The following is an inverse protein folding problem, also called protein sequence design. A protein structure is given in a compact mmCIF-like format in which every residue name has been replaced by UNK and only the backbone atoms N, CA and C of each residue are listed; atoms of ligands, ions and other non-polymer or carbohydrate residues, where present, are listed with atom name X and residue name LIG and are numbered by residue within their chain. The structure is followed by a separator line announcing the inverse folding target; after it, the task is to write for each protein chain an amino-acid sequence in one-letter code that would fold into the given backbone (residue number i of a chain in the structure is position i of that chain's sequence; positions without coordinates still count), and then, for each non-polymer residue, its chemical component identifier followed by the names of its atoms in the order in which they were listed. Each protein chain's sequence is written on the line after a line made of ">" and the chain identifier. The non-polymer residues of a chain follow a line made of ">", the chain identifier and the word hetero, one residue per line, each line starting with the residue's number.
data_IF_644084081393
#
_entry.id   IF_644084081393
#
_cell.length_a   1.000
_cell.length_b   1.000
_cell.length_c   1.000
_cell.angle_alpha   90.00
_cell.angle_beta   90.00
_cell.angle_gamma   90.00
#
_symmetry.space_group_name_H-M   'P 1'
#
loop_
_entity.id
_entity.type
_entity.pdbx_description
1 polymer ?
#
# COMPACT_ATOMS: atom_id res chain seq x y z
N UNK A 1 2.27 -21.79 -7.03
CA UNK A 1 1.40 -21.45 -6.69
C UNK A 1 1.58 -19.51 -6.99
N UNK A 2 0.93 -19.04 -7.68
CA UNK A 2 0.76 -17.66 -8.02
C UNK A 2 0.30 -17.05 -6.45
N UNK A 3 1.29 -16.13 -6.18
CA UNK A 3 1.09 -15.38 -4.92
C UNK A 3 -0.26 -14.04 -5.06
N UNK A 4 -0.54 -14.18 -6.04
CA UNK A 4 -1.65 -13.10 -6.26
C UNK A 4 -2.61 -13.74 -6.15
N UNK A 5 -3.62 -13.61 -5.49
CA UNK A 5 -5.11 -13.58 -4.88
C UNK A 5 -5.92 -13.31 -6.12
N UNK A 6 -6.69 -14.07 -7.08
CA UNK A 6 -7.93 -13.12 -7.52
C UNK A 6 -8.98 -12.47 -7.13
N UNK A 7 -9.04 -12.88 -5.91
CA UNK A 7 -10.56 -12.92 -5.60
C UNK A 7 -10.42 -12.29 -3.79
N UNK A 8 -11.34 -11.99 -3.22
CA UNK A 8 -11.22 -11.55 -1.78
C UNK A 8 -11.02 -12.48 -0.96
N UNK A 9 -9.92 -12.65 0.03
CA UNK A 9 -9.46 -13.53 1.58
C UNK A 9 -10.64 -13.33 2.16
N UNK A 10 -11.86 -14.23 2.23
CA UNK A 10 -12.82 -13.80 3.35
C UNK A 10 -12.79 -14.64 4.40
N UNK A 11 -12.52 -14.04 5.88
CA UNK A 11 -12.61 -14.61 6.71
C UNK A 11 -10.45 -14.13 7.19
N UNK A 12 -10.15 -13.96 6.16
CA UNK A 12 -8.63 -13.70 6.33
C UNK A 12 -8.25 -11.90 6.76
N UNK A 13 -7.14 -12.04 7.36
CA UNK A 13 -6.17 -10.83 7.89
C UNK A 13 -5.63 -10.51 6.22
N UNK A 14 -5.91 -9.00 6.02
CA UNK A 14 -5.64 -8.50 4.42
C UNK A 14 -4.68 -6.96 5.47
N UNK A 15 -4.06 -6.96 5.12
CA UNK A 15 -2.75 -5.35 5.54
C UNK A 15 -3.00 -4.60 4.34
N UNK A 16 -3.45 -3.48 4.34
CA UNK A 16 -3.69 -2.80 2.76
C UNK A 16 -3.01 -1.57 3.42
N UNK A 17 -1.92 -1.06 2.58
CA UNK A 17 -1.47 0.10 2.39
C UNK A 17 -2.11 1.55 2.45
N UNK A 18 -2.35 2.02 3.69
CA UNK A 18 -3.79 2.86 3.62
C UNK A 18 -2.94 4.29 3.56
N UNK A 19 -3.34 5.23 2.78
CA UNK A 19 -2.68 6.44 2.36
C UNK A 19 -3.99 7.53 2.71
N UNK A 20 -5.57 7.24 3.25
CA UNK A 20 -6.37 7.81 3.83
C UNK A 20 -7.57 8.84 2.57
N UNK A 21 -6.91 8.04 1.37
CA UNK A 21 -7.70 8.66 0.29
C UNK A 21 -9.06 7.50 -0.05
N UNK A 22 -9.67 8.38 -0.76
CA UNK A 22 -10.83 7.75 -1.20
C UNK A 22 -10.68 6.26 -1.81
N UNK A 23 -9.91 5.89 -2.40
CA UNK A 23 -9.34 4.42 -3.33
C UNK A 23 -9.37 3.49 -1.71
N UNK A 24 -8.67 4.00 -1.26
CA UNK A 24 -8.37 3.35 0.14
C UNK A 24 -9.21 2.78 1.33
N UNK A 25 -10.01 4.15 1.42
CA UNK A 25 -10.60 3.68 2.31
C UNK A 25 -12.32 3.33 1.64
N UNK A 26 -12.61 3.57 0.73
CA UNK A 26 -13.14 2.54 -0.20
C UNK A 26 -13.10 0.68 -0.54
N UNK A 27 -11.70 0.20 -0.57
CA UNK A 27 -11.56 -0.51 -0.02
C UNK A 27 -11.54 -1.31 0.94
N UNK A 28 -11.31 -0.77 2.36
CA UNK A 28 -10.96 -0.86 3.39
C UNK A 28 -12.93 -1.27 4.00
N UNK A 29 -13.59 -0.50 3.21
CA UNK A 29 -14.66 -0.54 4.14
C UNK A 29 -15.73 -1.86 2.87
N UNK A 30 -15.38 -2.17 1.38
CA UNK A 30 -15.69 -2.67 0.79
C UNK A 30 -14.99 -4.66 1.21
N UNK A 31 -14.04 -4.41 1.66
CA UNK A 31 -13.77 -5.79 2.03
C UNK A 31 -14.06 -6.21 3.01
N UNK A 32 -14.39 -5.47 4.35
CA UNK A 32 -15.08 -5.51 5.65
C UNK A 32 -16.28 -5.88 5.27
N UNK A 33 -16.86 -5.40 4.61
CA UNK A 33 -18.61 -5.99 4.74
C UNK A 33 -18.61 -6.90 3.62
N UNK A 34 -17.79 -7.38 3.05
CA UNK A 34 -17.36 -9.06 2.38
C UNK A 34 -16.88 -9.81 2.92
N UNK A 35 -16.65 -9.67 4.36
CA UNK A 35 -16.14 -10.59 5.07
C UNK A 35 -14.87 -11.21 5.14
N UNK A 36 -14.03 -10.18 4.57
CA UNK A 36 -12.68 -10.14 5.14
C UNK A 36 -12.25 -9.45 6.27
N UNK A 37 -10.74 -8.92 7.02
CA UNK A 37 -10.31 -8.69 8.09
C UNK A 37 -9.28 -7.48 8.04
N UNK A 38 -9.59 -6.38 7.12
CA UNK A 38 -8.62 -5.64 6.95
C UNK A 38 -7.91 -4.75 8.02
N UNK A 39 -6.33 -4.81 7.95
CA UNK A 39 -5.50 -4.01 8.87
C UNK A 39 -4.98 -3.11 8.16
N UNK A 40 -5.39 -1.73 8.82
CA UNK A 40 -4.60 -0.48 7.83
C UNK A 40 -3.18 -0.44 8.14
N UNK A 41 -2.27 -0.21 7.30
CA UNK A 41 -0.73 0.18 7.93
C UNK A 41 -0.94 1.84 6.83
N UNK A 42 -0.12 2.94 7.48
CA UNK A 42 0.48 4.25 6.74
C UNK A 42 1.63 4.09 7.14
N UNK A 43 2.33 4.85 6.24
CA UNK A 43 3.85 5.16 6.26
C UNK A 43 3.80 6.63 6.57
N UNK A 44 4.51 6.96 7.79
CA UNK A 44 4.70 8.14 7.91
C UNK A 44 6.39 8.48 7.61
N UNK A 45 6.26 9.11 6.07
CA UNK A 45 7.85 9.18 5.00
C UNK A 45 8.27 10.87 5.52
N UNK A 46 7.68 11.75 6.52
CA UNK A 46 7.44 13.29 6.53
C UNK A 46 6.70 13.71 5.70
N UNK A 47 5.61 13.50 4.76
CA UNK A 47 5.32 13.69 4.43
C UNK A 47 3.92 15.01 4.22
N UNK A 48 4.17 16.38 3.81
CA UNK A 48 3.72 17.71 4.44
C UNK A 48 2.53 17.84 3.68
N UNK A 49 2.01 17.08 2.92
CA UNK A 49 0.50 17.04 1.72
C UNK A 49 -0.93 16.32 2.68
N UNK A 50 -0.51 15.85 3.55
CA UNK A 50 -1.23 14.91 5.08
C UNK A 50 -1.48 15.99 5.96
N UNK A 51 -2.12 16.78 6.43
CA UNK A 51 -2.40 17.59 7.36
C UNK A 51 -2.48 17.18 8.90
N UNK A 52 -3.03 16.25 8.78
CA UNK A 52 -3.12 15.35 9.56
C UNK A 52 -3.10 13.92 9.86
N UNK A 53 -1.64 13.28 9.51
CA UNK A 53 -1.26 12.31 9.49
C UNK A 53 -1.53 11.42 10.83
N UNK A 54 -1.64 12.09 11.98
CA UNK A 54 -2.05 10.96 13.34
C UNK A 54 -3.30 10.83 13.01
N UNK A 55 -4.22 11.47 12.31
CA UNK A 55 -5.61 11.21 12.45
C UNK A 55 -6.00 10.15 10.98
N UNK A 56 -5.20 9.74 10.47
CA UNK A 56 -5.06 8.57 9.34
C UNK A 56 -5.60 7.12 10.09
N UNK A 57 -4.84 6.26 10.66
CA UNK A 57 -5.23 5.64 11.40
C UNK A 57 -6.86 5.26 11.46
N UNK A 58 -7.43 6.16 12.98
CA UNK A 58 -9.02 6.73 12.99
C UNK A 58 -9.79 6.73 12.11
N UNK A 59 -9.43 7.21 10.77
CA UNK A 59 -10.13 7.46 9.66
C UNK A 59 -10.23 5.80 8.80
N UNK A 60 -9.31 4.83 8.91
CA UNK A 60 -9.28 3.28 8.29
C UNK A 60 -10.12 2.80 9.80
N UNK A 61 -10.17 3.10 10.84
CA UNK A 61 -10.58 2.26 11.50
C UNK A 61 -12.22 2.66 11.33
N UNK A 62 -12.43 3.56 11.34
CA UNK A 62 -13.74 4.23 11.17
C UNK A 62 -14.67 3.53 9.68
N UNK A 63 -13.67 3.32 8.74
CA UNK A 63 -14.32 2.91 7.72
C UNK A 63 -14.52 0.92 7.70
N UNK A 64 -13.81 0.53 9.03
CA UNK A 64 -14.41 -0.98 9.39
C UNK A 64 -13.14 -1.42 9.60
N UNK A 65 -11.80 -1.05 8.97
CA UNK A 65 -10.26 -1.71 9.56
C UNK A 65 -10.63 -2.50 10.90
N UNK A 66 -9.95 -3.42 10.92
CA UNK A 66 -10.15 -4.29 12.39
C UNK A 66 -8.45 -3.60 13.46
N UNK A 67 -7.74 -2.77 13.09
CA UNK A 67 -6.65 -2.40 13.85
C UNK A 67 -5.84 -1.31 12.37
N UNK A 68 -5.59 -0.21 13.00
CA UNK A 68 -4.69 0.51 11.90
C UNK A 68 -3.56 1.19 12.89
N UNK A 69 -2.68 1.27 11.87
CA UNK A 69 -1.53 1.74 12.30
C UNK A 69 -0.44 2.79 11.76
N UNK A 70 -0.06 3.48 11.91
CA UNK A 70 1.02 4.98 11.74
C UNK A 70 2.43 3.78 11.94
N UNK A 71 3.06 4.07 10.91
CA UNK A 71 4.58 3.77 10.21
C UNK A 71 5.52 4.59 10.41
N UNK A 72 6.16 4.73 11.68
CA UNK A 72 7.34 5.45 11.43
C UNK A 72 8.50 5.34 10.00
N UNK A 73 8.86 5.83 8.58
CA UNK A 73 9.61 5.24 7.87
C UNK A 73 10.60 5.85 7.47
N UNK A 74 10.64 7.18 8.62
CA UNK A 74 11.75 8.38 8.16
C UNK A 74 12.75 8.15 8.16
N UNK A 75 13.32 7.62 9.26
CA UNK A 75 15.00 7.42 9.06
C UNK A 75 15.18 6.11 8.27
N UNK A 76 14.76 5.82 8.00
CA UNK A 76 15.24 4.75 6.85
C UNK A 76 14.58 5.66 5.62
N UNK A 77 13.58 6.37 5.26
CA UNK A 77 13.91 6.87 4.12
C UNK A 77 15.32 7.58 3.79
N UNK A 78 15.74 8.65 5.08
CA UNK A 78 16.82 9.65 5.03
C UNK A 78 18.41 8.30 4.68
N UNK A 79 18.34 7.39 5.50
CA UNK A 79 19.50 6.50 5.37
C UNK A 79 19.48 5.48 3.60
N UNK A 80 18.19 5.59 3.70
CA UNK A 80 18.30 4.85 2.19
C UNK A 80 18.50 6.17 0.51
N UNK A 81 18.28 6.50 1.36
CA UNK A 81 18.30 8.57 0.42
C UNK A 81 19.69 8.68 0.37
N UNK A 82 20.36 8.42 0.88
CA UNK A 82 22.08 8.79 0.92
C UNK A 82 22.83 8.15 0.63
N UNK A 83 22.32 6.82 0.45
CA UNK A 83 22.39 5.97 0.25
C UNK A 83 22.71 5.70 -1.47
N UNK A 84 21.03 5.80 -1.95
CA UNK A 84 20.61 6.30 -3.33
C UNK A 84 21.69 7.42 -3.87
N UNK A 85 21.54 8.74 -3.14
CA UNK A 85 22.81 9.59 -3.47
C UNK A 85 23.85 9.76 -3.91
N UNK A 86 24.68 8.66 -3.45
CA UNK A 86 25.98 8.59 -3.34
C UNK A 86 26.18 7.55 -4.37
N UNK A 87 25.23 6.39 -4.90
CA UNK A 87 25.29 5.89 -5.84
C UNK A 87 24.74 6.31 -7.07
N UNK A 88 24.19 8.24 -7.23
CA UNK A 88 23.72 8.43 -8.74
C UNK A 88 22.32 8.31 -8.79
N UNK A 89 22.23 6.73 -7.76
CA UNK A 89 20.57 5.98 -8.30
C UNK A 89 19.26 6.91 -8.36
N UNK A 90 19.28 8.07 -8.97
CA UNK A 90 17.59 9.19 -9.32
C UNK A 90 18.51 10.00 -10.09
N UNK A 91 18.85 9.17 -11.22
CA UNK A 91 19.35 9.82 -12.22
C UNK A 91 18.72 8.58 -13.20
N UNK A 92 17.98 9.13 -14.12
CA UNK A 92 17.72 7.97 -15.06
C UNK A 92 17.33 8.53 -16.17
N UNK A 93 17.64 7.65 -17.38
CA UNK A 93 18.11 8.75 -18.71
C UNK A 93 17.16 7.58 -19.43
N UNK A 94 15.95 7.97 -19.85
CA UNK A 94 15.05 7.14 -21.59
C UNK A 94 14.86 8.13 -21.89
N UNK A 95 14.96 7.26 -23.22
CA UNK A 95 14.64 7.99 -24.85
C UNK A 95 15.72 9.26 -24.75
N UNK A 96 16.94 9.21 -24.19
CA UNK A 96 17.48 10.59 -23.99
C UNK A 96 17.47 11.51 -23.38
N UNK A 97 16.60 11.55 -22.64
CA UNK A 97 16.18 12.31 -21.90
C UNK A 97 16.28 11.95 -20.20
N UNK A 98 17.76 12.56 -19.43
CA UNK A 98 17.79 12.25 -18.15
C UNK A 98 16.69 13.37 -17.01
N UNK A 99 16.36 12.54 -16.22
CA UNK A 99 15.57 13.23 -15.06
C UNK A 99 16.10 12.31 -13.96
N UNK A 100 15.65 13.32 -12.85
CA UNK A 100 15.66 12.76 -11.58
C UNK A 100 14.37 12.17 -10.96
N UNK A 101 14.62 10.98 -10.52
CA UNK A 101 13.10 10.02 -9.73
C UNK A 101 13.11 9.35 -8.44
N UNK A 102 12.62 9.90 -7.35
CA UNK A 102 12.93 9.24 -6.11
C UNK A 102 11.63 8.40 -5.80
N UNK A 103 11.13 8.31 -6.64
CA UNK A 103 9.40 7.47 -6.79
C UNK A 103 9.91 6.11 -6.17
N UNK A 104 10.82 5.70 -6.80
CA UNK A 104 11.25 3.96 -6.59
C UNK A 104 11.68 3.96 -5.27
N UNK A 105 12.30 4.95 -4.77
CA UNK A 105 12.97 4.41 -2.78
C UNK A 105 11.82 5.31 -1.93
N UNK A 106 10.53 5.72 -1.98
CA UNK A 106 9.73 5.82 -0.91
C UNK A 106 8.99 4.41 -1.70
N UNK A 107 8.79 3.76 -2.00
CA UNK A 107 7.92 2.55 -2.77
C UNK A 107 8.96 1.20 -1.97
N UNK A 108 10.00 1.37 -1.87
CA UNK A 108 11.24 0.07 -1.67
C UNK A 108 10.92 0.67 -0.03
N UNK A 109 11.25 1.85 0.58
CA UNK A 109 11.07 2.06 2.34
C UNK A 109 9.45 1.43 2.62
N UNK A 110 8.30 2.37 2.33
CA UNK A 110 6.85 1.93 2.24
C UNK A 110 6.44 0.53 2.65
N UNK A 111 7.10 -0.25 1.25
CA UNK A 111 6.69 -1.89 1.45
C UNK A 111 7.70 -2.67 1.91
N UNK A 112 8.84 -2.13 2.44
CA UNK A 112 9.31 -3.31 3.32
C UNK A 112 9.56 -3.19 4.69
N UNK A 113 8.81 -1.45 5.48
CA UNK A 113 8.51 -1.55 6.69
C UNK A 113 6.91 -1.73 7.08
N UNK A 114 6.12 -1.53 6.00
CA UNK A 114 4.93 -2.23 6.15
C UNK A 114 4.50 -3.56 6.13
N UNK A 115 5.69 -4.23 5.98
CA UNK A 115 5.51 -5.53 5.39
C UNK A 115 5.84 -5.99 6.75
N UNK A 116 7.27 -5.48 7.38
CA UNK A 116 7.61 -5.79 8.67
C UNK A 116 6.74 -5.73 9.76
N UNK A 117 6.09 -4.76 9.80
CA UNK A 117 4.31 -4.08 10.65
C UNK A 117 3.96 -4.91 10.69
N UNK A 118 3.36 -5.49 9.16
CA UNK A 118 2.30 -6.75 9.00
C UNK A 118 2.50 -7.91 10.00
N UNK A 119 4.00 -8.29 9.68
CA UNK A 119 4.40 -9.52 10.18
C UNK A 119 4.59 -9.55 11.84
N UNK A 120 4.66 -8.19 12.61
CA UNK A 120 4.34 -8.19 13.68
C UNK A 120 2.99 -8.52 14.36
N UNK A 121 2.17 -8.19 13.47
CA UNK A 121 0.73 -8.63 13.74
C UNK A 121 0.06 -9.83 12.98
N UNK A 122 0.80 -10.68 12.56
CA UNK A 122 0.54 -11.68 12.20
C UNK A 122 -0.50 -11.76 10.92
N UNK A 123 -0.52 -10.98 10.01
CA UNK A 123 -0.72 -10.03 8.89
C UNK A 123 0.05 -10.59 7.50
N UNK A 124 -0.63 -12.00 6.59
CA UNK A 124 0.54 -12.37 5.68
C UNK A 124 -0.07 -11.82 4.06
N UNK A 125 -1.56 -11.10 4.01
CA UNK A 125 -1.53 -10.83 3.04
C UNK A 125 -1.76 -9.86 2.46
N UNK A 126 -0.67 -8.74 1.64
CA UNK A 126 -0.39 -7.43 1.09
C UNK A 126 -1.59 -6.94 0.41
N UNK A 127 -1.83 -5.94 0.67
CA UNK A 127 -3.04 -5.11 -0.25
C UNK A 127 -2.22 -3.40 -0.52
N UNK A 128 -3.09 -2.83 -1.60
CA UNK A 128 -2.57 -1.73 -1.76
C UNK A 128 -3.80 -0.65 -2.57
N UNK A 129 -4.00 0.50 -2.73
CA UNK A 129 -4.64 0.42 -3.56
C UNK A 129 -4.36 1.15 -5.36
N UNK A 130 -3.36 0.11 -5.69
CA UNK A 130 -2.37 0.34 -6.95
C UNK A 130 -3.79 0.01 -7.74
N UNK A 131 -3.74 0.51 -8.67
CA UNK A 131 -4.74 0.73 -10.22
C UNK A 131 -3.75 -0.80 -11.52
N UNK A 132 -4.52 -1.20 -12.18
CA UNK A 132 -3.91 -1.84 -12.98
C UNK A 132 -3.07 -1.11 -14.21
N UNK A 133 -3.32 0.28 -14.05
CA UNK A 133 -2.59 0.80 -14.91
C UNK A 133 -1.55 1.81 -14.85
N UNK A 134 -0.61 1.41 -13.66
CA UNK A 134 0.26 2.07 -12.74
C UNK A 134 1.58 0.92 -12.74
N UNK A 135 2.79 1.67 -12.48
CA UNK A 135 3.68 0.67 -11.95
C UNK A 135 3.63 0.60 -11.00
N UNK A 136 2.99 0.63 -10.07
CA UNK A 136 2.85 0.54 -8.28
C UNK A 136 2.37 -0.77 -8.31
N UNK A 137 1.43 -1.30 -9.30
CA UNK A 137 0.95 -2.77 -9.24
C UNK A 137 1.68 -3.75 -8.66
N UNK A 138 3.20 -3.66 -9.18
CA UNK A 138 4.25 -4.56 -8.47
C UNK A 138 5.22 -4.54 -7.89
N UNK A 139 5.36 -3.07 -7.66
CA UNK A 139 6.74 -2.12 -7.13
C UNK A 139 6.59 -2.88 -5.54
N UNK A 140 5.25 -2.26 -4.92
CA UNK A 140 5.31 -2.04 -3.25
C UNK A 140 5.53 -3.66 -3.11
N UNK A 141 4.63 -4.74 -3.67
CA UNK A 141 4.89 -5.59 -2.81
C UNK A 141 6.56 -6.73 -3.35
N UNK A 142 6.92 -6.22 -4.67
CA UNK A 142 7.89 -7.01 -4.89
C UNK A 142 9.54 -6.41 -3.47
N UNK A 143 9.18 -5.22 -2.64
CA UNK A 143 9.89 -5.05 -1.91
C UNK A 143 9.31 -5.83 -0.71
N UNK A 144 8.28 -6.15 -0.69
CA UNK A 144 7.67 -6.91 0.94
C UNK A 144 7.90 -8.27 0.55
N UNK A 145 7.96 -9.16 -0.72
CA UNK A 145 8.68 -10.04 -0.80
C UNK A 145 9.91 -10.69 -0.39
N UNK A 146 11.17 -9.03 -0.22
CA UNK A 146 12.27 -9.04 0.42
C UNK A 146 12.34 -9.43 2.01
N UNK A 147 11.25 -9.16 2.36
CA UNK A 147 10.72 -8.99 3.69
C UNK A 147 9.98 -10.55 3.99
N UNK A 148 9.33 -11.21 3.76
CA UNK A 148 8.41 -11.92 4.02
C UNK A 148 8.05 -12.85 2.55
N UNK A 149 8.99 -13.84 2.27
CA UNK A 149 8.69 -14.96 1.04
C UNK A 149 7.46 -15.26 0.81
N UNK A 150 6.75 -15.55 2.09
CA UNK A 150 5.70 -16.42 2.49
C UNK A 150 4.52 -15.12 1.95
N UNK A 151 4.61 -13.74 1.51
CA UNK A 151 3.65 -12.55 1.29
C UNK A 151 3.12 -13.33 0.29
N UNK A 152 1.96 -13.71 0.37
CA UNK A 152 0.20 -13.46 -0.47
C UNK A 152 0.06 -12.13 -0.71
N UNK A 153 -0.63 -11.54 -1.96
CA UNK A 153 -1.33 -10.57 -2.89
C UNK A 153 -2.28 -10.54 -2.46
N UNK A 154 -3.13 -8.88 -2.28
CA UNK A 154 -4.31 -9.32 -2.87
C UNK A 154 -4.88 -7.82 -3.26
N UNK A 155 -4.99 -7.54 -4.45
CA UNK A 155 -5.57 -5.92 -4.83
C UNK A 155 -7.05 -5.90 -5.77
N UNK A 156 -7.12 -5.16 -4.58
CA UNK A 156 -9.03 -4.71 -4.85
C UNK A 156 -8.94 -4.22 -6.23
N UNK A 157 -8.25 -3.47 -6.79
CA UNK A 157 -8.11 -3.16 -8.41
C UNK A 157 -7.72 -4.29 -9.29
N UNK A 158 -7.20 -5.11 -9.18
CA UNK A 158 -7.17 -6.78 -9.90
C UNK A 158 -8.19 -8.01 -9.55
N UNK A 159 -9.62 -7.60 -8.51
CA UNK A 159 -10.75 -8.06 -8.03
C UNK A 159 -11.80 -7.88 -9.15
N UNK A 160 -12.46 -8.50 -9.90
CA UNK A 160 -13.03 -8.28 -11.04
C UNK A 160 -14.55 -7.81 -10.23
N UNK A 161 -14.87 -8.50 -9.16
CA UNK A 161 -15.93 -8.23 -8.16
C UNK A 161 -15.87 -6.36 -7.45
N UNK A 162 -14.59 -6.12 -7.17
CA UNK A 162 -14.49 -4.79 -6.77
C UNK A 162 -14.25 -3.87 -8.06
N UNK A 163 -14.01 -4.35 -8.86
CA UNK A 163 -13.57 -2.97 -9.76
C UNK A 163 -15.45 -2.86 -10.99
N UNK A 164 -16.30 -3.93 -10.83
CA UNK A 164 -17.61 -3.71 -11.04
C UNK A 164 -18.37 -3.24 -10.57
N UNK A 165 -18.04 -3.72 -9.08
CA UNK A 165 -19.11 -2.46 -7.93
C UNK A 165 -18.56 -1.24 -7.82
N UNK A 166 -17.29 -0.81 -7.60
CA UNK A 166 -16.27 0.38 -7.29
C UNK A 166 -15.58 0.64 -8.40
N UNK A 167 -15.88 0.35 -9.59
CA UNK A 167 -14.55 0.74 -11.04
C UNK A 167 -14.21 2.30 -10.70
N UNK A 168 -15.31 3.02 -10.01
CA UNK A 168 -15.20 4.56 -10.49
C UNK A 168 -15.27 5.70 -9.26
N UNK A 169 -14.89 6.42 -9.24
CA UNK A 169 -14.79 7.41 -8.07
C UNK A 169 -16.03 8.02 -7.58
N UNK A 170 -17.25 8.17 -8.79
CA UNK A 170 -18.35 8.16 -8.43
C UNK A 170 -18.85 6.83 -7.83
N UNK A 171 -18.62 6.13 -8.38
CA UNK A 171 -19.48 4.50 -7.74
C UNK A 171 -18.74 4.97 -6.12
N UNK A 172 -17.25 5.06 -5.94
CA UNK A 172 -16.66 5.12 -4.62
C UNK A 172 -17.06 5.83 -3.65
N UNK A 173 -17.50 7.23 -4.26
CA UNK A 173 -17.93 8.42 -3.66
C UNK A 173 -19.47 8.26 -2.84
N UNK A 174 -20.23 7.79 -3.75
CA UNK A 174 -21.75 6.85 -3.77
C UNK A 174 -21.97 5.70 -2.83
N UNK A 175 -21.29 4.92 -2.62
CA UNK A 175 -21.12 4.36 -1.57
C UNK A 175 -20.60 3.95 -0.46
#
# INVERSE_FOLDING_TARGET
>A
MSKVLMSLPVGERVGLAFSGGLDTSAAVAWMRERGAIPYAYTADLGQYDEPDLSGVPGRAEAYGAESARLVDCREELVHEGLVALQCGAFHISTAGRTYFNTTPLGRAVTGTLLVRAMQSDGVDIWGDGSTYKGNDIERFYRYGLLVNEGLRIYKPWLDPTFVEELGGRAEMSAW
#
